data_IF_347961859125
#
_entry.id   IF_347961859125
#
_cell.length_a   1.000
_cell.length_b   1.000
_cell.length_c   1.000
_cell.angle_alpha   90.00
_cell.angle_beta   90.00
_cell.angle_gamma   90.00
#
_symmetry.space_group_name_H-M   'P 1'
#
loop_
_entity.id
_entity.type
_entity.pdbx_description
1 polymer ?
#
# COMPACT_ATOMS: atom_id res chain seq x y z
N UNK A 1 28.71 1.03 29.26
CA UNK A 1 27.03 0.83 28.62
C UNK A 1 26.96 1.32 27.09
N UNK A 2 27.56 2.04 26.20
CA UNK A 2 27.29 3.06 25.19
C UNK A 2 27.94 2.81 24.03
N UNK A 3 27.63 1.78 23.01
CA UNK A 3 28.74 1.50 22.23
C UNK A 3 27.56 0.59 20.84
N UNK A 4 26.66 0.58 20.80
CA UNK A 4 25.48 0.05 19.47
C UNK A 4 24.95 0.81 18.79
N UNK A 5 24.97 2.56 18.46
CA UNK A 5 24.17 2.86 17.82
C UNK A 5 24.63 3.40 16.68
N UNK A 6 26.04 3.18 16.13
CA UNK A 6 26.72 3.96 14.98
C UNK A 6 26.61 3.06 13.77
N UNK A 7 26.16 2.14 13.64
CA UNK A 7 26.68 0.53 12.79
C UNK A 7 25.42 1.04 11.16
N UNK A 8 24.48 1.37 11.37
CA UNK A 8 23.17 1.34 10.22
C UNK A 8 23.69 3.11 9.24
N UNK A 9 24.75 3.38 9.32
CA UNK A 9 24.67 4.77 9.12
C UNK A 9 25.67 4.48 7.37
N UNK A 10 26.48 3.58 7.44
CA UNK A 10 27.68 3.86 6.35
C UNK A 10 27.53 2.86 5.36
N UNK A 11 26.40 2.74 5.22
CA UNK A 11 26.30 2.04 3.78
C UNK A 11 25.51 2.73 2.33
N UNK A 12 25.27 4.11 2.77
CA UNK A 12 24.58 4.78 1.78
C UNK A 12 25.78 5.56 0.75
N UNK A 13 27.23 5.13 0.69
CA UNK A 13 28.31 5.64 -0.12
C UNK A 13 28.91 4.87 -1.02
N UNK A 14 28.03 4.46 -2.01
CA UNK A 14 28.46 3.43 -2.73
C UNK A 14 27.75 4.18 -4.58
N UNK A 15 29.21 4.21 -4.92
CA UNK A 15 28.82 4.63 -6.56
C UNK A 15 27.69 4.87 -7.25
N UNK A 16 28.57 6.33 -8.07
CA UNK A 16 27.66 7.26 -8.80
C UNK A 16 26.64 6.69 -9.80
N UNK A 17 25.75 5.85 -9.77
CA UNK A 17 25.14 5.28 -10.82
C UNK A 17 23.98 6.99 -11.67
N UNK A 18 24.91 6.92 -12.77
CA UNK A 18 24.27 8.29 -13.28
C UNK A 18 23.29 7.78 -14.10
N UNK A 19 21.69 7.86 -13.97
CA UNK A 19 20.40 7.65 -14.82
C UNK A 19 20.26 8.50 -15.73
N UNK A 20 20.19 7.96 -16.88
CA UNK A 20 19.12 8.55 -18.39
C UNK A 20 17.97 8.73 -18.02
N UNK A 21 17.53 9.60 -19.07
CA UNK A 21 15.97 9.70 -18.79
C UNK A 21 15.00 8.47 -19.39
N UNK A 22 15.49 7.25 -20.16
CA UNK A 22 15.36 6.13 -20.18
C UNK A 22 15.17 5.12 -18.77
N UNK A 23 16.14 5.45 -17.90
CA UNK A 23 16.31 5.00 -16.77
C UNK A 23 15.08 5.05 -15.64
N UNK A 24 15.14 6.50 -16.16
CA UNK A 24 13.59 7.23 -15.00
C UNK A 24 12.43 6.64 -15.24
N UNK A 25 11.74 6.65 -17.02
CA UNK A 25 10.41 6.01 -17.49
C UNK A 25 10.88 4.24 -16.87
N UNK A 26 11.94 3.73 -17.09
CA UNK A 26 11.96 2.40 -16.71
C UNK A 26 11.94 2.51 -15.33
N UNK A 27 12.55 3.09 -14.10
CA UNK A 27 11.78 2.99 -12.92
C UNK A 27 10.46 3.47 -12.42
N UNK A 28 10.01 4.58 -13.24
CA UNK A 28 8.06 4.99 -13.25
C UNK A 28 7.26 3.65 -13.57
N UNK A 29 7.83 2.84 -14.02
CA UNK A 29 7.37 1.25 -14.38
C UNK A 29 7.15 0.39 -13.39
N UNK A 30 8.67 0.03 -13.02
CA UNK A 30 9.00 -0.59 -11.55
C UNK A 30 8.45 -0.27 -10.18
N UNK A 31 8.17 1.13 -10.31
CA UNK A 31 7.45 1.62 -9.00
C UNK A 31 5.83 1.22 -8.45
N UNK A 32 5.42 0.92 -10.06
CA UNK A 32 3.92 0.54 -9.94
C UNK A 32 3.34 -0.51 -10.54
N UNK A 33 4.50 -2.15 -10.10
CA UNK A 33 4.28 -2.96 -9.54
C UNK A 33 4.93 -3.38 -8.43
N UNK A 34 3.50 -4.16 -7.62
CA UNK A 34 4.01 -4.19 -6.37
C UNK A 34 4.11 -5.58 -5.87
N UNK A 35 4.72 -6.13 -6.81
CA UNK A 35 5.78 -7.63 -6.43
C UNK A 35 6.86 -7.41 -7.48
N UNK A 36 7.99 -5.54 -7.63
CA UNK A 36 8.49 -5.81 -8.31
C UNK A 36 9.97 -6.37 -7.45
N UNK A 37 10.83 -6.81 -8.06
CA UNK A 37 12.22 -7.36 -7.60
C UNK A 37 12.95 -5.72 -7.26
N UNK A 38 12.86 -5.13 -6.64
CA UNK A 38 12.88 -4.00 -6.21
C UNK A 38 12.89 -3.52 -4.76
N UNK A 39 13.79 -2.79 -4.04
CA UNK A 39 13.31 -2.50 -2.51
C UNK A 39 12.37 -1.45 -2.67
N UNK A 40 11.63 -0.80 -2.20
CA UNK A 40 11.00 0.22 -2.17
C UNK A 40 10.21 0.58 -1.00
N UNK A 41 9.79 1.88 -0.49
CA UNK A 41 9.15 2.10 0.66
C UNK A 41 8.34 3.56 0.59
N UNK A 42 7.09 3.05 0.23
CA UNK A 42 6.42 4.13 -0.31
C UNK A 42 5.63 4.60 0.92
N UNK A 43 5.60 6.09 1.37
CA UNK A 43 4.58 6.50 2.08
C UNK A 43 3.31 7.09 1.94
N UNK A 44 2.25 6.46 2.16
CA UNK A 44 0.61 6.98 1.46
C UNK A 44 0.22 7.76 2.54
N UNK A 45 0.06 9.47 2.49
CA UNK A 45 -0.86 10.31 3.32
C UNK A 45 -2.21 10.42 2.79
N UNK A 46 -3.16 10.04 3.58
CA UNK A 46 -4.56 9.98 3.04
C UNK A 46 -5.28 10.62 3.41
N UNK A 47 -5.71 11.66 3.26
CA UNK A 47 -6.53 12.50 3.62
C UNK A 47 -8.13 12.32 3.63
N UNK A 48 -8.86 11.66 4.69
CA UNK A 48 -10.15 11.25 4.33
C UNK A 48 -11.23 12.20 4.86
N UNK A 49 -11.79 12.26 3.91
CA UNK A 49 -13.21 13.95 4.42
C UNK A 49 -14.48 13.39 4.62
N UNK A 50 -15.54 14.18 5.58
CA UNK A 50 -16.86 13.45 5.43
C UNK A 50 -16.67 12.61 6.75
N UNK A 51 -15.17 11.92 7.66
CA UNK A 51 -15.63 10.51 8.57
C UNK A 51 -16.09 11.07 9.89
N UNK A 52 -16.78 10.10 10.50
CA UNK A 52 -17.30 10.21 11.77
C UNK A 52 -18.98 10.79 11.78
N UNK A 53 -19.57 10.85 12.58
CA UNK A 53 -20.80 11.60 12.99
C UNK A 53 -21.16 12.95 12.64
N UNK A 54 -19.84 13.77 12.63
CA UNK A 54 -19.68 15.42 12.55
C UNK A 54 -18.70 15.44 11.12
N UNK A 55 -18.89 14.36 10.26
CA UNK A 55 -18.13 14.72 9.10
C UNK A 55 -16.75 15.35 9.37
N UNK A 56 -16.17 15.19 9.70
CA UNK A 56 -14.57 15.67 10.08
C UNK A 56 -13.63 14.48 9.04
N UNK A 57 -12.60 15.34 9.03
CA UNK A 57 -11.67 14.69 7.95
C UNK A 57 -10.80 13.57 9.45
N UNK A 58 -10.59 12.70 8.51
CA UNK A 58 -9.67 12.18 9.16
C UNK A 58 -8.28 11.96 8.32
N UNK A 59 -7.23 10.97 8.82
CA UNK A 59 -5.93 11.12 9.00
C UNK A 59 -5.11 9.86 8.58
N UNK A 60 -4.42 9.13 7.52
CA UNK A 60 -3.84 7.64 7.26
C UNK A 60 -2.61 7.66 6.47
N UNK A 61 -1.45 7.82 7.79
CA UNK A 61 -0.32 7.31 6.88
C UNK A 61 -0.21 5.66 6.80
N UNK A 62 -0.48 5.38 5.75
CA UNK A 62 0.48 3.94 5.48
C UNK A 62 2.15 3.95 5.04
N UNK A 63 2.98 3.30 5.56
CA UNK A 63 4.07 3.18 5.82
C UNK A 63 3.97 1.57 4.97
N UNK A 64 4.25 1.49 3.87
CA UNK A 64 4.13 0.02 3.32
C UNK A 64 5.91 -0.56 2.38
N UNK A 65 6.47 -0.69 3.07
CA UNK A 65 8.17 -1.23 2.65
C UNK A 65 7.82 -2.54 1.55
N UNK A 66 8.31 -2.50 0.10
CA UNK A 66 8.63 -3.48 -0.32
C UNK A 66 10.20 -4.29 -0.38
N UNK A 67 10.15 -5.46 -0.10
CA UNK A 67 11.57 -6.18 0.04
C UNK A 67 11.31 -7.43 -0.41
N UNK A 68 11.60 -7.73 -1.98
CA UNK A 68 11.97 -9.03 -2.66
C UNK A 68 13.25 -9.26 -2.11
N UNK A 69 12.66 -10.88 -1.80
CA UNK A 69 14.12 -11.46 -1.55
C UNK A 69 13.82 -12.57 -2.30
N UNK A 70 15.33 -13.09 -2.77
CA UNK A 70 15.64 -13.59 -4.12
C UNK A 70 16.08 -15.27 -3.45
N UNK A 71 14.70 -16.30 -3.58
CA UNK A 71 14.71 -17.47 -3.02
C UNK A 71 15.52 -18.86 -3.96
N UNK A 72 15.16 -18.01 -5.38
CA UNK A 72 16.25 -18.69 -6.38
C UNK A 72 16.64 -18.13 -7.20
N UNK A 73 17.34 -19.20 -8.36
CA UNK A 73 17.17 -17.82 -10.18
C UNK A 73 16.03 -17.92 -10.65
N UNK A 74 14.89 -18.82 -10.23
CA UNK A 74 13.34 -18.69 -10.77
C UNK A 74 12.45 -17.88 -9.96
N UNK A 75 12.59 -18.19 -8.28
CA UNK A 75 11.62 -17.46 -7.45
C UNK A 75 11.84 -16.01 -6.74
N UNK A 76 11.21 -15.01 -6.43
CA UNK A 76 11.30 -14.22 -5.77
C UNK A 76 10.52 -14.64 -4.57
N UNK A 77 10.55 -14.10 -3.10
CA UNK A 77 9.87 -14.30 -2.19
C UNK A 77 9.57 -12.27 -1.42
N UNK A 78 8.58 -11.90 -2.24
CA UNK A 78 8.14 -10.63 -1.49
C UNK A 78 7.65 -10.37 -0.39
N UNK A 79 8.00 -9.44 0.77
CA UNK A 79 7.86 -9.08 1.82
C UNK A 79 6.59 -7.82 1.43
N UNK A 80 5.38 -7.46 2.12
CA UNK A 80 5.21 -6.13 2.00
C UNK A 80 4.06 -6.21 3.25
N UNK A 81 4.69 -5.77 4.16
CA UNK A 81 4.30 -5.12 5.34
C UNK A 81 3.65 -3.30 5.27
N UNK A 82 2.31 -3.35 5.56
CA UNK A 82 1.56 -2.59 5.74
C UNK A 82 1.32 -1.72 7.45
N UNK A 83 2.04 -0.63 7.60
CA UNK A 83 1.73 -0.26 8.92
C UNK A 83 1.03 0.70 8.94
N UNK A 84 -0.10 0.99 9.47
CA UNK A 84 -0.81 2.17 9.23
C UNK A 84 -0.57 3.36 10.73
N UNK A 85 -0.28 5.00 10.37
CA UNK A 85 -0.48 5.50 11.34
C UNK A 85 -2.00 6.65 11.35
N UNK A 86 -2.60 6.22 12.11
CA UNK A 86 -4.03 6.83 12.40
C UNK A 86 -4.22 7.93 12.64
N UNK A 87 -5.34 8.87 12.72
CA UNK A 87 -6.02 9.92 13.55
C UNK A 87 -7.34 10.01 12.56
N UNK A 88 -8.19 9.63 13.50
CA UNK A 88 -9.86 9.18 13.13
C UNK A 88 -10.64 10.60 14.49
N UNK A 89 -11.64 10.82 13.77
CA UNK A 89 -13.05 11.41 14.75
C UNK A 89 -13.61 10.26 14.95
N UNK A 90 -14.37 10.72 15.94
CA UNK A 90 -15.18 9.74 17.33
C UNK A 90 -16.29 10.33 17.11
N UNK A 91 -16.58 11.95 16.67
CA UNK A 91 -17.63 12.51 17.22
C UNK A 91 -17.62 13.55 18.83
N UNK A 92 -18.25 14.58 18.33
CA UNK A 92 -18.40 15.31 19.60
C UNK A 92 -16.91 16.02 19.59
N UNK A 93 -16.22 16.50 18.86
CA UNK A 93 -14.51 16.87 18.75
C UNK A 93 -13.77 15.99 19.45
N UNK A 94 -14.09 14.66 19.71
CA UNK A 94 -12.96 13.82 20.28
C UNK A 94 -13.10 12.90 19.09
N UNK A 95 -11.12 12.94 19.16
CA UNK A 95 -10.17 12.10 18.00
C UNK A 95 -9.32 10.85 19.07
N UNK A 96 -9.08 9.79 17.83
CA UNK A 96 -8.11 8.83 18.54
C UNK A 96 -7.03 8.97 17.39
N UNK A 97 -5.23 9.24 18.40
CA UNK A 97 -4.59 8.91 17.14
C UNK A 97 -3.00 7.83 17.69
N UNK A 98 -2.76 6.90 16.80
CA UNK A 98 -1.81 5.88 17.41
C UNK A 98 -1.65 5.17 16.12
N UNK A 99 -0.93 4.08 16.35
CA UNK A 99 -0.93 2.55 15.27
C UNK A 99 -2.22 1.93 15.32
N UNK A 100 -2.69 1.42 13.67
CA UNK A 100 -3.23 0.68 12.97
C UNK A 100 -3.07 -0.73 13.50
N UNK A 101 -3.61 -1.91 12.82
CA UNK A 101 -3.42 -3.30 13.06
C UNK A 101 -2.69 -2.64 11.47
N UNK A 102 -1.46 -4.17 12.19
CA UNK A 102 -0.26 -4.25 10.71
C UNK A 102 -0.83 -4.92 10.01
N UNK A 103 -0.69 -5.40 8.28
CA UNK A 103 -0.97 -6.18 7.66
C UNK A 103 -0.15 -6.35 7.18
N UNK A 104 0.28 -7.58 7.04
CA UNK A 104 1.31 -8.19 6.05
C UNK A 104 1.37 -9.29 4.79
N UNK A 105 1.29 -8.97 4.24
CA UNK A 105 0.91 -9.40 2.51
C UNK A 105 2.48 -10.13 2.17
N UNK A 106 2.29 -11.47 1.77
CA UNK A 106 3.67 -11.92 1.03
C UNK A 106 3.21 -12.63 -0.54
N UNK A 107 4.39 -12.65 -1.74
CA UNK A 107 3.62 -12.88 -2.47
C UNK A 107 5.44 -13.77 -3.02
N UNK A 108 5.13 -15.24 -3.57
CA UNK A 108 5.76 -15.69 -4.05
C UNK A 108 5.57 -15.26 -6.06
N UNK A 109 6.81 -15.25 -6.64
CA UNK A 109 6.54 -14.62 -7.71
C UNK A 109 7.96 -15.00 -8.49
N UNK A 110 7.81 -15.89 -9.92
CA UNK A 110 8.42 -15.82 -10.50
C UNK A 110 9.60 -14.71 -10.93
N UNK A 111 10.63 -14.72 -11.22
CA UNK A 111 11.90 -13.64 -11.36
C UNK A 111 12.08 -13.81 -13.00
N UNK A 112 11.60 -14.48 -13.71
CA UNK A 112 11.48 -14.30 -15.30
C UNK A 112 10.72 -13.87 -15.48
N UNK A 113 9.62 -13.07 -15.01
CA UNK A 113 8.42 -12.90 -15.95
C UNK A 113 8.84 -11.44 -16.82
N UNK A 114 8.02 -11.79 -17.94
CA UNK A 114 8.01 -10.41 -18.84
C UNK A 114 7.29 -9.69 -18.73
N UNK A 115 5.86 -9.96 -19.55
CA UNK A 115 5.14 -8.92 -20.00
C UNK A 115 3.66 -9.02 -18.70
N UNK A 116 3.62 -10.31 -18.45
CA UNK A 116 2.65 -10.63 -17.24
C UNK A 116 3.74 -11.26 -16.24
N UNK A 117 3.53 -10.92 -14.67
CA UNK A 117 3.96 -11.03 -13.56
C UNK A 117 2.68 -10.63 -12.80
N UNK A 118 3.05 -11.97 -12.22
CA UNK A 118 1.63 -12.95 -10.99
C UNK A 118 2.80 -12.79 -9.63
N UNK A 119 1.87 -13.32 -9.23
CA UNK A 119 2.36 -13.25 -7.09
C UNK A 119 1.36 -14.01 -6.59
N UNK A 120 1.63 -14.96 -5.73
CA UNK A 120 0.26 -15.61 -5.05
C UNK A 120 1.33 -16.12 -3.47
N UNK A 121 0.66 -15.45 -2.34
CA UNK A 121 1.00 -15.59 -0.89
C UNK A 121 0.14 -16.25 0.15
N UNK A 122 0.41 -16.15 1.04
CA UNK A 122 -0.32 -15.58 2.48
C UNK A 122 -0.41 -14.47 3.05
N UNK A 123 -1.54 -13.70 3.67
CA UNK A 123 -1.72 -12.68 3.86
C UNK A 123 -2.00 -12.49 5.40
N UNK A 124 -1.91 -11.70 6.46
CA UNK A 124 -1.84 -11.62 7.74
C UNK A 124 -2.21 -10.39 8.17
N UNK A 125 -3.45 -9.97 9.24
CA UNK A 125 -3.72 -8.98 10.13
C UNK A 125 -3.27 -9.13 11.66
N UNK A 126 -2.54 -8.50 12.07
CA UNK A 126 -2.02 -8.56 13.26
C UNK A 126 -3.04 -7.31 14.24
N UNK A 127 -3.21 -7.48 15.33
CA UNK A 127 -4.02 -6.62 16.03
C UNK A 127 -3.06 -5.79 16.87
N UNK A 128 -2.42 -5.06 16.37
CA UNK A 128 -0.85 -4.02 16.65
C UNK A 128 -1.59 -2.65 17.23
N UNK A 129 -3.08 -2.36 17.00
CA UNK A 129 -3.78 -1.13 17.46
C UNK A 129 -3.18 -0.46 18.40
N UNK A 130 -2.90 0.58 18.57
CA UNK A 130 -2.27 1.11 19.91
C UNK A 130 -3.34 1.48 21.04
N UNK A 131 -4.74 2.09 20.07
CA UNK A 131 -6.24 2.35 20.71
C UNK A 131 -7.22 1.18 19.93
N UNK A 132 -7.92 1.39 20.92
CA UNK A 132 -9.37 -0.23 20.70
C UNK A 132 -10.13 0.34 19.37
N UNK A 133 -10.08 1.63 19.03
CA UNK A 133 -10.72 2.45 17.73
C UNK A 133 -9.98 2.41 16.59
N UNK A 134 -8.74 2.10 16.78
CA UNK A 134 -7.80 2.18 15.56
C UNK A 134 -7.88 0.61 15.06
N UNK A 135 -7.86 -0.27 15.43
CA UNK A 135 -7.71 -1.59 15.13
C UNK A 135 -9.35 -2.65 15.31
N UNK A 136 -9.46 -3.77 14.97
CA UNK A 136 -9.98 -4.67 15.11
C UNK A 136 -10.10 -5.94 16.20
N UNK A 137 -9.10 -5.36 16.42
CA UNK A 137 -8.58 -6.84 17.56
C UNK A 137 -9.01 -8.31 17.40
N UNK A 138 -8.79 -7.90 16.19
CA UNK A 138 -8.32 -9.99 15.52
C UNK A 138 -7.16 -10.08 14.66
N UNK A 139 -6.73 -11.39 14.83
CA UNK A 139 -5.76 -11.77 14.18
C UNK A 139 -6.91 -12.28 12.43
N UNK A 140 -6.03 -11.94 11.58
CA UNK A 140 -6.45 -12.71 10.37
C UNK A 140 -5.55 -13.79 9.62
N UNK A 141 -5.78 -14.25 8.78
CA UNK A 141 -5.23 -14.89 7.78
C UNK A 141 -5.99 -15.69 6.72
N UNK A 142 -5.31 -15.18 5.63
CA UNK A 142 -5.71 -15.93 4.32
C UNK A 142 -4.94 -15.71 3.11
N UNK A 143 -5.43 -16.41 1.88
CA UNK A 143 -4.38 -15.76 0.97
C UNK A 143 -4.72 -14.53 0.10
N UNK A 144 -3.77 -14.48 -0.63
CA UNK A 144 -3.05 -12.85 -1.35
C UNK A 144 -2.69 -13.24 -2.68
N UNK A 145 -3.30 -12.54 -3.60
CA UNK A 145 -2.67 -12.71 -4.98
C UNK A 145 -2.79 -11.51 -6.55
N UNK A 146 -1.92 -11.23 -6.35
CA UNK A 146 -1.32 -10.00 -7.59
C UNK A 146 -1.32 -10.61 -8.98
N UNK A 147 -1.79 -9.53 -9.86
CA UNK A 147 -1.44 -10.13 -11.15
C UNK A 147 -1.23 -8.52 -11.87
N UNK A 148 0.07 -8.70 -12.66
CA UNK A 148 0.67 -7.32 -13.25
C UNK A 148 0.37 -7.25 -14.31
N UNK A 149 -0.23 -6.46 -15.61
CA UNK A 149 0.71 -6.65 -17.18
C UNK A 149 1.27 -5.30 -17.61
N UNK A 150 2.29 -5.60 -18.19
CA UNK A 150 2.99 -4.20 -18.12
C UNK A 150 2.90 -4.02 -20.32
N UNK A 151 2.84 -3.56 -20.99
CA UNK A 151 2.52 -3.06 -22.42
C UNK A 151 2.94 -1.81 -22.45
N UNK A 152 3.82 -1.58 -23.46
CA UNK A 152 4.44 -0.32 -23.86
C UNK A 152 4.14 0.83 -22.39
N UNK A 153 3.36 1.89 -22.93
CA UNK A 153 2.85 2.72 -22.21
C UNK A 153 2.31 2.54 -20.61
N UNK A 154 1.38 1.11 -20.82
CA UNK A 154 0.37 0.60 -19.84
C UNK A 154 1.38 -0.31 -18.65
N UNK A 155 0.55 -0.49 -17.38
CA UNK A 155 0.86 -0.89 -16.22
C UNK A 155 -0.68 -0.73 -15.87
N UNK A 156 -1.23 -2.48 -15.97
CA UNK A 156 -2.35 -2.89 -15.49
C UNK A 156 -2.29 -3.71 -14.41
N UNK A 157 -3.09 -3.89 -13.35
CA UNK A 157 -3.29 -5.09 -12.75
C UNK A 157 -4.28 -5.13 -11.41
N UNK A 158 -4.31 -6.00 -10.67
CA UNK A 158 -4.97 -5.72 -9.47
C UNK A 158 -4.16 -6.74 -8.23
N UNK A 159 -4.29 -6.45 -7.51
CA UNK A 159 -4.02 -7.17 -5.91
C UNK A 159 -5.40 -7.57 -5.47
N UNK A 160 -6.04 -8.52 -5.32
CA UNK A 160 -6.23 -9.49 -4.06
C UNK A 160 -6.26 -9.88 -2.59
N UNK A 161 -6.91 -9.56 -1.87
CA UNK A 161 -7.10 -10.20 -0.35
C UNK A 161 -8.15 -10.33 -0.11
N UNK A 162 -8.16 -11.71 0.89
CA UNK A 162 -8.77 -12.24 1.60
C UNK A 162 -8.68 -12.69 2.84
N UNK A 163 -9.06 -12.13 4.28
CA UNK A 163 -9.09 -12.72 5.56
C UNK A 163 -9.82 -13.15 6.48
N UNK A 164 -9.77 -14.40 7.27
CA UNK A 164 -10.73 -14.43 8.43
C UNK A 164 -10.29 -14.59 9.44
N UNK A 165 -10.88 -14.33 10.25
CA UNK A 165 -10.67 -13.79 11.81
C UNK A 165 -10.41 -14.87 12.45
N UNK A 166 -9.23 -15.84 13.01
CA UNK A 166 -8.87 -16.77 13.67
C UNK A 166 -8.36 -17.06 14.97
N UNK A 167 -8.43 -15.99 15.71
CA UNK A 167 -7.94 -15.44 16.84
C UNK A 167 -8.54 -14.03 17.14
N UNK A 168 -8.46 -13.22 18.56
CA UNK A 168 -8.68 -12.32 18.27
C UNK A 168 -8.97 -11.72 20.21
N UNK A 169 -9.50 -10.50 20.51
CA UNK A 169 -10.06 -9.88 21.67
C UNK A 169 -11.49 -10.56 22.39
N UNK A 170 -11.41 -10.84 23.29
CA UNK A 170 -12.51 -11.53 23.97
C UNK A 170 -13.84 -10.46 23.78
N UNK A 171 -14.85 -10.51 22.98
CA UNK A 171 -15.80 -9.50 23.23
C UNK A 171 -15.80 -8.85 22.32
N UNK A 172 -15.05 -9.25 20.68
CA UNK A 172 -14.89 -8.63 19.44
C UNK A 172 -15.55 -9.22 18.49
N UNK A 173 -16.60 -8.98 17.39
CA UNK A 173 -16.95 -9.64 16.45
C UNK A 173 -15.85 -10.29 15.83
N UNK A 174 -15.82 -11.14 14.92
CA UNK A 174 -15.19 -12.00 14.56
C UNK A 174 -15.17 -10.82 12.95
N UNK A 175 -14.15 -10.71 11.84
CA UNK A 175 -13.52 -10.32 10.82
C UNK A 175 -13.72 -11.45 9.68
N UNK A 176 -14.16 -10.80 8.48
CA UNK A 176 -13.94 -11.38 7.47
C UNK A 176 -13.08 -10.10 6.18
N UNK A 177 -12.43 -9.15 6.33
CA UNK A 177 -11.92 -8.67 5.24
C UNK A 177 -11.22 -9.10 3.89
N UNK A 178 -12.04 -8.48 2.77
CA UNK A 178 -11.54 -8.50 2.11
C UNK A 178 -11.17 -7.46 1.21
N UNK A 179 -10.05 -7.43 -0.28
CA UNK A 179 -9.74 -6.10 -0.04
C UNK A 179 -9.07 -6.63 -1.99
N UNK A 180 -9.90 -5.66 -3.04
CA UNK A 180 -8.99 -5.44 -4.46
C UNK A 180 -8.82 -4.37 -4.67
N UNK A 181 -7.66 -4.46 -4.92
CA UNK A 181 -6.87 -3.05 -5.70
C UNK A 181 -6.50 -3.16 -7.07
N UNK A 182 -7.36 -2.76 -7.92
CA UNK A 182 -7.25 -2.70 -9.38
C UNK A 182 -6.74 -1.18 -9.66
N UNK A 183 -5.17 -1.18 -10.06
CA UNK A 183 -4.41 -0.09 -10.76
C UNK A 183 -3.72 0.12 -11.91
N UNK A 184 -4.40 0.73 -12.61
CA UNK A 184 -4.38 1.52 -13.91
C UNK A 184 -3.23 2.64 -14.38
N UNK A 185 -2.58 2.20 -14.98
CA UNK A 185 -1.08 3.67 -15.03
C UNK A 185 -0.81 3.90 -16.40
N UNK A 186 -0.96 5.05 -17.19
CA UNK A 186 -0.22 5.18 -18.15
C UNK A 186 0.58 6.24 -18.26
N UNK A 187 1.85 5.60 -18.49
CA UNK A 187 2.90 6.46 -18.47
C UNK A 187 3.01 7.26 -19.26
N UNK A 188 3.96 8.94 -19.33
CA UNK A 188 4.11 9.72 -20.16
C UNK A 188 5.52 9.78 -20.38
N UNK A 189 6.15 10.81 -21.03
CA UNK A 189 7.44 11.27 -21.30
C UNK A 189 7.96 11.83 -19.66
N UNK A 190 9.17 11.55 -19.48
CA UNK A 190 9.76 12.50 -18.25
C UNK A 190 9.51 11.78 -17.00
N UNK A 191 8.80 10.79 -16.72
CA UNK A 191 8.25 9.99 -15.68
C UNK A 191 7.59 10.41 -15.01
N UNK A 192 6.21 11.34 -16.24
CA UNK A 192 4.90 11.50 -15.90
C UNK A 192 4.12 10.03 -15.92
N UNK A 193 2.89 10.12 -15.32
CA UNK A 193 2.11 8.97 -15.53
C UNK A 193 0.58 9.28 -15.11
N UNK A 194 -0.80 9.28 -15.99
CA UNK A 194 -1.97 8.95 -15.43
C UNK A 194 -1.99 8.01 -14.58
N UNK A 195 -2.58 7.99 -13.43
CA UNK A 195 -2.66 7.00 -12.10
C UNK A 195 -3.88 6.70 -11.98
N UNK A 196 -4.11 5.48 -11.41
CA UNK A 196 -5.27 5.38 -10.63
C UNK A 196 -5.17 3.81 -9.84
N UNK A 197 -5.44 3.80 -8.36
CA UNK A 197 -5.13 2.41 -7.69
C UNK A 197 -6.14 2.48 -6.37
N UNK A 198 -7.41 2.60 -6.57
CA UNK A 198 -7.95 2.40 -5.61
C UNK A 198 -8.29 1.15 -4.68
N UNK A 199 -8.64 1.62 -3.86
CA UNK A 199 -8.64 0.07 -2.99
C UNK A 199 -10.15 -0.21 -2.54
N UNK A 200 -10.82 -1.46 -3.41
CA UNK A 200 -12.19 -1.81 -2.91
C UNK A 200 -11.67 -2.86 -1.48
N UNK A 201 -12.75 -2.42 -0.45
CA UNK A 201 -12.55 -3.28 0.79
C UNK A 201 -14.40 -3.75 1.08
N UNK A 202 -14.23 -5.15 2.04
CA UNK A 202 -15.45 -5.28 2.16
C UNK A 202 -15.15 -6.29 3.73
N UNK A 203 -15.90 -6.40 4.02
CA UNK A 203 -16.25 -7.18 5.39
C UNK A 203 -17.38 -8.07 5.46
N UNK A 204 -16.71 -9.34 4.89
CA UNK A 204 -18.20 -10.28 4.65
C UNK A 204 -19.01 -10.39 5.88
N UNK A 205 -18.79 -10.23 6.99
CA UNK A 205 -19.41 -10.45 8.63
C UNK A 205 -20.02 -9.32 8.84
N UNK A 206 -19.75 -8.02 8.31
CA UNK A 206 -20.81 -6.79 8.44
C UNK A 206 -21.96 -6.72 7.57
N UNK A 207 -23.01 -5.83 8.48
CA UNK A 207 -24.23 -5.67 7.56
C UNK A 207 -24.17 -5.49 6.35
N UNK A 208 -25.10 -5.52 5.56
CA UNK A 208 -25.11 -5.86 3.94
C UNK A 208 -24.68 -4.03 3.68
N UNK A 209 -25.45 -3.36 4.22
CA UNK A 209 -25.75 -1.79 4.03
C UNK A 209 -23.96 -1.17 3.96
N UNK A 210 -23.03 -1.60 4.77
CA UNK A 210 -22.47 -1.63 5.93
C UNK A 210 -20.82 -2.19 5.07
N UNK A 211 -20.88 -3.30 4.62
CA UNK A 211 -19.73 -4.19 3.99
C UNK A 211 -18.85 -3.43 3.14
N UNK A 212 -19.37 -3.12 1.68
CA UNK A 212 -18.89 -2.13 1.51
C UNK A 212 -17.82 -0.59 0.78
N UNK A 213 -16.46 -0.53 0.71
CA UNK A 213 -16.13 0.46 0.36
C UNK A 213 -15.84 0.70 -0.86
N UNK A 214 -16.35 1.84 -2.05
CA UNK A 214 -16.34 1.29 -3.47
C UNK A 214 -15.71 2.94 -3.59
N UNK A 215 -14.60 3.12 -3.66
CA UNK A 215 -13.83 4.60 -4.08
C UNK A 215 -13.17 4.31 -5.81
N UNK A 216 -13.97 5.58 -6.45
CA UNK A 216 -14.02 5.94 -7.51
C UNK A 216 -12.59 7.34 -7.96
N UNK A 217 -11.91 7.19 -8.71
CA UNK A 217 -11.17 8.52 -9.02
C UNK A 217 -9.86 8.16 -9.85
N UNK A 218 -8.77 8.94 -9.83
CA UNK A 218 -7.61 8.77 -9.90
C UNK A 218 -6.43 10.59 -9.99
N UNK A 219 -5.22 10.39 -10.73
CA UNK A 219 -4.71 11.44 -10.49
C UNK A 219 -3.21 11.12 -11.21
N UNK A 220 -2.52 11.96 -10.67
CA UNK A 220 -1.50 11.54 -11.70
C UNK A 220 0.26 11.49 -10.62
N UNK A 221 1.03 10.88 -11.49
CA UNK A 221 2.45 10.54 -10.61
C UNK A 221 3.33 10.92 -11.27
N UNK A 222 4.72 11.03 -10.72
CA UNK A 222 6.00 11.92 -11.22
C UNK A 222 7.21 11.05 -10.94
N UNK A 223 7.90 10.10 -11.63
CA UNK A 223 9.11 9.77 -10.87
C UNK A 223 10.34 10.11 -11.08
N UNK A 224 10.85 10.68 -10.40
CA UNK A 224 12.79 11.62 -10.55
C UNK A 224 13.08 11.35 -9.93
N UNK A 225 14.40 12.09 -9.84
CA UNK A 225 15.86 11.52 -9.33
C UNK A 225 15.96 12.86 -8.65
N UNK A 226 16.25 12.54 -7.06
CA UNK A 226 17.06 14.01 -6.20
C UNK A 226 18.56 13.55 -6.19
N UNK A 227 18.63 14.02 -7.05
CA UNK A 227 20.60 13.76 -6.52
C UNK A 227 20.93 12.61 -7.37
N UNK A 228 20.92 11.25 -6.47
CA UNK A 228 21.32 9.78 -6.82
C UNK A 228 19.88 9.10 -6.09
N UNK A 229 18.81 9.61 -5.65
CA UNK A 229 17.87 8.87 -5.17
C UNK A 229 16.84 8.89 -6.11
N UNK A 230 15.97 7.78 -6.69
CA UNK A 230 15.02 7.70 -7.33
C UNK A 230 13.94 8.15 -6.42
N UNK A 231 12.82 9.20 -6.63
CA UNK A 231 11.79 9.03 -5.91
C UNK A 231 10.22 8.76 -6.99
N UNK A 232 9.23 8.53 -6.59
CA UNK A 232 8.16 8.61 -7.29
C UNK A 232 7.23 9.46 -6.07
N UNK A 233 6.49 10.22 -6.94
CA UNK A 233 5.55 11.18 -6.03
C UNK A 233 4.42 10.90 -6.66
N UNK A 234 2.98 10.76 -6.29
CA UNK A 234 1.75 10.98 -6.48
C UNK A 234 0.75 11.77 -6.05
N UNK A 235 -0.11 12.10 -6.41
CA UNK A 235 -1.46 12.94 -6.06
C UNK A 235 -2.45 11.92 -6.73
N UNK A 236 -3.36 11.93 -5.91
CA UNK A 236 -4.60 10.91 -6.35
C UNK A 236 -6.24 11.64 -5.65
N UNK A 237 -7.45 11.42 -6.48
CA UNK A 237 -8.43 11.74 -5.34
C UNK A 237 -9.22 10.77 -5.77
N UNK A 238 -10.27 10.20 -4.65
CA UNK A 238 -11.25 8.82 -4.61
C UNK A 238 -12.26 10.28 -4.06
N UNK A 239 -13.49 9.58 -5.00
CA UNK A 239 -14.81 9.32 -4.27
C UNK A 239 -15.47 8.07 -4.07
N UNK A 240 -15.72 8.10 -2.63
CA UNK A 240 -16.73 6.01 -1.95
C UNK A 240 -18.43 6.52 -2.67
N UNK A 241 -18.10 5.58 -3.62
CA UNK A 241 -19.80 5.66 -4.51
C UNK A 241 -20.55 4.66 -3.83
N UNK A 242 -19.95 4.11 -3.06
CA UNK A 242 -20.62 3.12 -1.25
C UNK A 242 -19.55 3.04 -0.47
N UNK A 243 -20.07 3.14 0.69
CA UNK A 243 -18.94 3.07 2.16
C UNK A 243 -20.08 3.06 3.21
N UNK A 244 -19.40 2.22 3.99
CA UNK A 244 -20.38 2.29 5.17
C UNK A 244 -20.75 3.67 6.09
N UNK A 245 -20.84 3.37 6.65
CA UNK A 245 -22.27 5.20 7.64
C UNK A 245 -21.02 6.00 8.16
N UNK A 246 -20.22 6.26 8.43
CA UNK A 246 -18.73 6.88 9.30
C UNK A 246 -17.47 6.44 8.39
N UNK A 247 -17.45 5.93 7.03
CA UNK A 247 -16.72 6.03 6.26
C UNK A 247 -16.66 7.21 5.74
N UNK A 248 -15.12 7.88 5.19
CA UNK A 248 -15.22 9.06 4.33
C UNK A 248 -16.16 8.88 3.09
N UNK A 249 -16.12 10.52 2.50
CA UNK A 249 -17.50 10.64 1.43
C UNK A 249 -16.17 10.51 0.32
N UNK A 250 -14.78 11.25 0.47
CA UNK A 250 -13.47 11.20 -0.47
C UNK A 250 -12.17 11.34 0.33
N UNK A 251 -11.54 11.25 -0.56
CA UNK A 251 -10.20 10.81 -0.22
C UNK A 251 -8.95 11.90 -1.20
N UNK A 252 -8.17 12.30 -0.27
CA UNK A 252 -6.94 12.86 -1.43
C UNK A 252 -6.45 12.18 -0.81
N UNK A 253 -5.34 11.44 -1.91
CA UNK A 253 -4.08 10.87 -1.29
C UNK A 253 -2.83 11.28 -1.54
N UNK A 254 -1.72 11.43 -1.17
CA UNK A 254 -0.28 12.13 -1.59
C UNK A 254 0.33 10.81 -1.50
N UNK A 255 1.62 10.55 -2.42
CA UNK A 255 2.52 9.09 -1.86
C UNK A 255 3.37 9.49 -2.23
N UNK A 256 4.78 9.83 -1.80
CA UNK A 256 6.14 9.58 -1.32
C UNK A 256 6.53 7.81 -1.36
N UNK A 257 7.46 7.52 -2.81
CA UNK A 257 8.22 6.76 -3.11
C UNK A 257 9.30 6.98 -2.71
N UNK A 258 10.32 6.05 -1.81
CA UNK A 258 11.40 5.79 -1.90
C UNK A 258 12.02 4.46 -2.96
N UNK A 259 13.10 4.73 -3.65
CA UNK A 259 13.18 3.55 -4.61
C UNK A 259 14.37 3.47 -4.21
N UNK A 260 15.24 2.01 -4.35
CA UNK A 260 16.32 1.24 -4.07
C UNK A 260 16.62 0.22 -4.74
N UNK A 261 16.93 0.28 -6.55
CA UNK A 261 17.15 -0.11 -7.50
C UNK A 261 18.64 -1.35 -6.79
N UNK A 262 18.48 -2.47 -6.85
CA UNK A 262 19.55 -3.79 -7.12
C UNK A 262 20.90 -3.39 -7.78
N UNK A 263 21.97 -3.05 -7.18
CA UNK A 263 23.01 -3.16 -8.69
C UNK A 263 23.33 -3.85 -9.30
#
# INVERSE_FOLDING_TARGET
MKTAALLAVSWLCGAATVYSETDVEALAKKSQNPVEAMVSVPFQNNFNFGMGPDKEMGYNLNIQPVVPLSLSSNWNYIVRPILPILDIPLGGGRRKSGLGDLTLETFFTPSNAKSFIWGVGPMAIFPTATERELGNGQWDLGPAAVGVYMHGPWVLGALVTQGWSVAGESGRPGTAPFSVQPFINYNLPHGWAITTAPTYTADWRSDANDAWTLPVGGGISRTLLVGKQPLSLALVAYYNVDKPRYQADYQIRFSLTFMFPAK
#
